data_IF_760868565904
#
_entry.id   IF_760868565904
#
_cell.length_a   1.000
_cell.length_b   1.000
_cell.length_c   1.000
_cell.angle_alpha   90.00
_cell.angle_beta   90.00
_cell.angle_gamma   90.00
#
_symmetry.space_group_name_H-M   'P 1'
#
loop_
_entity.id
_entity.type
_entity.pdbx_description
1 polymer ?
#
# COMPACT_ATOMS: atom_id res chain seq x y z
N UNK A 1 11.82 3.13 10.84
CA UNK A 1 10.95 4.47 11.25
C UNK A 1 10.10 4.60 10.07
N UNK A 2 8.87 5.15 10.48
CA UNK A 2 7.95 6.08 9.61
C UNK A 2 7.50 7.14 9.89
N UNK A 3 6.86 7.62 8.65
CA UNK A 3 6.50 9.41 8.83
C UNK A 3 5.31 8.97 7.50
N UNK A 4 4.05 9.78 8.33
CA UNK A 4 2.58 9.56 7.56
C UNK A 4 2.46 10.92 7.44
N UNK A 5 1.94 11.73 6.25
CA UNK A 5 0.90 12.49 5.87
C UNK A 5 -0.24 12.61 5.19
N UNK A 6 -1.33 12.80 6.02
CA UNK A 6 -3.00 12.61 5.23
C UNK A 6 -3.58 14.22 5.23
N UNK A 7 -3.74 13.71 3.91
CA UNK A 7 -4.62 15.01 3.06
C UNK A 7 -6.37 14.85 3.68
N UNK A 8 -7.27 15.61 3.72
CA UNK A 8 -8.19 15.21 3.90
C UNK A 8 -9.05 16.72 3.13
N UNK A 9 -9.54 16.47 1.90
CA UNK A 9 -10.55 17.07 0.87
C UNK A 9 -11.58 16.53 1.37
N UNK A 10 -12.60 17.08 0.89
CA UNK A 10 -14.19 17.16 0.37
C UNK A 10 -14.26 16.07 -0.39
N UNK A 11 -15.05 14.63 -0.06
CA UNK A 11 -14.81 13.46 -0.89
C UNK A 11 -13.57 12.27 -0.83
N UNK A 12 -12.84 13.16 -0.39
CA UNK A 12 -11.22 12.52 -0.73
C UNK A 12 -10.19 12.49 -0.06
N UNK A 13 -9.63 11.33 0.28
CA UNK A 13 -8.70 11.44 1.44
C UNK A 13 -7.26 11.01 0.63
N UNK A 14 -6.20 11.61 0.77
CA UNK A 14 -4.92 11.53 0.40
C UNK A 14 -3.96 11.35 1.40
N UNK A 15 -3.26 10.09 1.86
CA UNK A 15 -2.01 9.76 1.94
C UNK A 15 -1.22 9.30 2.10
N UNK A 16 0.06 10.15 2.32
CA UNK A 16 1.33 9.63 1.77
C UNK A 16 1.93 9.18 3.19
N UNK A 17 3.22 7.64 2.69
CA UNK A 17 3.24 7.26 4.26
C UNK A 17 5.01 6.79 3.88
N UNK A 18 5.87 7.41 4.27
CA UNK A 18 7.60 6.74 4.06
C UNK A 18 7.54 5.98 5.34
N UNK A 19 8.65 4.55 5.18
CA UNK A 19 9.15 4.27 5.95
C UNK A 19 10.72 3.56 5.34
N UNK A 20 11.28 3.41 6.47
CA UNK A 20 12.71 2.88 6.58
C UNK A 20 12.87 1.97 7.19
N UNK A 21 13.61 0.61 7.57
CA UNK A 21 13.80 -0.33 8.06
C UNK A 21 15.02 -1.06 7.84
N UNK A 22 15.52 -2.21 8.76
CA UNK A 22 17.12 -2.84 8.63
C UNK A 22 16.84 -4.21 9.70
N UNK A 23 17.02 -4.83 8.31
CA UNK A 23 17.26 -5.96 8.86
C UNK A 23 18.65 -6.80 9.33
N UNK A 24 19.39 -7.59 10.66
CA UNK A 24 20.08 -8.20 10.40
C UNK A 24 20.42 -9.29 11.22
N UNK A 25 20.79 -10.24 10.45
CA UNK A 25 20.94 -11.56 10.64
C UNK A 25 22.18 -12.08 11.12
N UNK A 26 22.57 -13.11 11.52
CA UNK A 26 23.97 -13.71 11.65
C UNK A 26 24.53 -14.51 10.13
N UNK A 27 23.76 -14.77 9.42
CA UNK A 27 24.13 -15.53 8.33
C UNK A 27 24.43 -14.73 7.40
N UNK A 28 23.50 -13.50 7.03
CA UNK A 28 23.27 -12.73 6.06
C UNK A 28 23.95 -10.66 6.36
N UNK A 29 23.81 -10.44 4.83
CA UNK A 29 24.34 -9.26 5.09
C UNK A 29 23.26 -8.13 5.36
N UNK A 30 23.32 -6.89 6.34
CA UNK A 30 22.59 -6.54 6.62
C UNK A 30 21.45 -5.82 5.65
N UNK A 31 20.31 -6.06 5.53
CA UNK A 31 19.50 -5.99 4.42
C UNK A 31 18.61 -3.90 5.25
N UNK A 32 18.96 -2.92 3.94
CA UNK A 32 17.79 -2.06 4.37
C UNK A 32 17.05 -2.00 3.28
N UNK A 33 15.84 -1.14 4.05
CA UNK A 33 14.43 -0.64 3.37
C UNK A 33 14.55 0.58 3.75
N UNK A 34 14.19 0.98 2.30
CA UNK A 34 12.80 2.32 1.64
C UNK A 34 11.69 2.02 1.26
N UNK A 35 10.49 2.54 2.07
CA UNK A 35 9.75 2.26 1.22
C UNK A 35 8.61 3.50 1.32
N UNK A 36 8.22 3.83 0.35
CA UNK A 36 6.94 4.82 -0.16
C UNK A 36 5.52 4.17 -0.40
N UNK A 37 4.52 4.81 0.40
CA UNK A 37 3.11 4.37 -0.30
C UNK A 37 2.33 5.55 -0.33
N UNK A 38 1.32 5.71 -1.68
CA UNK A 38 0.45 6.48 -1.45
C UNK A 38 -0.99 5.66 -1.93
N UNK A 39 -1.89 6.29 -0.70
CA UNK A 39 -3.06 5.42 -0.97
C UNK A 39 -3.68 6.83 -0.86
N UNK A 40 -5.26 6.87 -1.57
CA UNK A 40 -6.11 7.58 -1.85
C UNK A 40 -7.52 6.78 -1.55
N UNK A 41 -8.71 7.48 -1.37
CA UNK A 41 -10.11 7.13 -0.83
C UNK A 41 -10.77 8.12 -1.25
N UNK A 42 -11.90 7.99 -2.43
CA UNK A 42 -13.19 8.56 -3.12
C UNK A 42 -14.14 8.16 -2.50
N UNK A 43 -14.92 9.07 -1.41
CA UNK A 43 -16.43 8.61 -1.72
C UNK A 43 -16.85 8.32 -2.73
N UNK A 44 -17.91 7.42 -3.04
CA UNK A 44 -19.08 7.31 -3.98
C UNK A 44 -20.17 7.90 -4.08
N UNK A 45 -20.67 8.79 -2.80
CA UNK A 45 -21.76 9.35 -2.18
C UNK A 45 -21.30 10.21 -1.26
N UNK A 46 -21.15 11.96 -1.36
CA UNK A 46 -21.37 12.90 -0.40
C UNK A 46 -20.15 13.32 -0.53
N UNK A 47 -19.71 13.83 0.86
CA UNK A 47 -18.31 14.69 1.01
C UNK A 47 -17.48 13.72 2.18
N UNK A 48 -17.56 12.88 2.46
CA UNK A 48 -17.11 12.10 3.37
C UNK A 48 -17.24 10.68 3.02
N UNK A 49 -16.22 9.19 3.25
CA UNK A 49 -16.69 8.01 3.20
C UNK A 49 -17.72 7.84 4.57
N UNK A 50 -19.02 7.96 4.65
CA UNK A 50 -19.93 8.07 5.69
C UNK A 50 -20.37 6.19 5.96
N UNK A 51 -20.95 6.15 6.66
CA UNK A 51 -21.29 5.02 7.05
C UNK A 51 -22.50 4.43 6.06
N UNK A 52 -22.46 2.90 5.82
CA UNK A 52 -23.34 2.50 4.75
C UNK A 52 -22.81 2.43 3.36
N UNK A 53 -21.85 3.39 3.12
CA UNK A 53 -21.20 3.50 1.56
C UNK A 53 -20.18 2.99 1.38
N UNK A 54 -20.33 3.11 0.16
CA UNK A 54 -18.93 2.09 -0.95
C UNK A 54 -18.38 3.55 -1.17
N UNK A 55 -16.67 3.26 -1.37
CA UNK A 55 -15.53 3.89 -1.57
C UNK A 55 -15.05 3.35 -2.34
N UNK A 56 -14.19 4.32 -3.41
CA UNK A 56 -13.35 3.11 -3.83
C UNK A 56 -11.79 3.53 -3.58
N UNK A 57 -10.55 3.09 -3.54
CA UNK A 57 -9.34 3.36 -2.68
C UNK A 57 -8.13 2.76 -3.60
N UNK A 58 -7.34 3.12 -3.98
CA UNK A 58 -6.21 3.28 -4.38
C UNK A 58 -4.74 3.11 -4.04
N UNK A 59 -4.36 1.86 -4.11
CA UNK A 59 -2.81 1.93 -3.07
C UNK A 59 -1.62 1.73 -4.38
N UNK A 60 -0.38 2.39 -4.17
CA UNK A 60 0.31 2.60 -5.51
C UNK A 60 1.64 2.20 -3.76
N UNK A 61 2.50 1.44 -4.02
CA UNK A 61 4.05 1.39 -3.45
C UNK A 61 5.20 1.53 -3.93
N UNK A 62 6.02 1.71 -3.86
CA UNK A 62 7.66 1.46 -4.06
C UNK A 62 8.62 1.10 -2.99
N UNK A 63 8.72 0.05 -3.06
CA UNK A 63 10.27 -0.58 -2.07
C UNK A 63 11.13 -0.91 -2.55
N UNK A 64 12.33 -0.29 -2.00
CA UNK A 64 13.39 -0.59 -2.53
C UNK A 64 14.29 -1.22 -1.54
N UNK A 65 14.97 -2.04 -1.50
CA UNK A 65 15.57 -2.93 -0.84
C UNK A 65 17.20 -2.98 -1.24
N UNK A 66 17.90 -3.07 -0.57
CA UNK A 66 19.49 -2.85 -0.90
C UNK A 66 20.17 -3.81 0.52
N UNK A 67 21.02 -5.19 -0.20
CA UNK A 67 21.43 -6.17 0.86
C UNK A 67 23.02 -6.64 -0.37
N UNK A 68 23.91 -5.97 0.53
CA UNK A 68 25.66 -5.83 0.19
C UNK A 68 25.11 -5.25 -2.00
N UNK A 69 25.15 -6.60 -2.43
CA UNK A 69 25.61 -5.71 -3.99
C UNK A 69 23.98 -6.14 -4.36
N UNK A 70 22.64 -6.64 -3.91
CA UNK A 70 21.79 -6.83 -4.64
C UNK A 70 20.78 -5.83 -4.25
N UNK A 71 19.75 -5.59 -5.50
CA UNK A 71 19.02 -4.17 -5.41
C UNK A 71 17.89 -4.36 -6.07
N UNK A 72 16.64 -4.63 -5.18
CA UNK A 72 15.56 -4.71 -5.59
C UNK A 72 14.75 -3.51 -5.98
N UNK A 73 13.78 -3.49 -6.58
CA UNK A 73 12.84 -2.42 -6.44
C UNK A 73 11.29 -3.09 -6.91
N UNK A 74 10.46 -3.36 -5.58
CA UNK A 74 9.38 -3.78 -5.85
C UNK A 74 8.35 -3.19 -6.40
N UNK A 75 7.26 -2.81 -7.03
CA UNK A 75 6.23 -1.79 -7.11
C UNK A 75 4.62 -2.59 -7.03
N UNK A 76 3.83 -1.97 -6.09
CA UNK A 76 2.52 -2.56 -6.19
C UNK A 76 1.40 -1.80 -6.20
N UNK A 77 0.62 -2.15 -7.50
CA UNK A 77 -0.68 -1.23 -7.67
C UNK A 77 -1.72 -2.21 -6.92
N UNK A 78 -2.75 -1.44 -5.77
CA UNK A 78 -3.59 -1.63 -5.51
C UNK A 78 -4.95 -1.59 -5.63
N UNK A 79 -5.91 -1.58 -6.77
CA UNK A 79 -7.12 -0.86 -6.28
C UNK A 79 -8.10 -1.35 -5.49
N UNK A 80 -8.88 -0.98 -4.86
CA UNK A 80 -10.29 -1.84 -4.18
C UNK A 80 -11.38 -1.09 -3.92
N UNK A 81 -12.47 -1.53 -3.92
CA UNK A 81 -13.66 -1.27 -3.73
C UNK A 81 -14.02 -1.27 -2.54
N UNK A 82 -14.13 -0.74 -1.59
CA UNK A 82 -14.43 -0.63 0.10
C UNK A 82 -15.97 -0.29 0.14
N UNK A 83 -16.64 -1.12 1.20
CA UNK A 83 -17.89 -0.83 1.76
C UNK A 83 -17.61 -0.42 3.43
N UNK A 84 -17.56 0.68 3.80
CA UNK A 84 -18.23 1.31 5.11
C UNK A 84 -18.80 0.90 5.66
N UNK A 85 -18.97 0.18 6.71
CA UNK A 85 -20.08 0.06 7.23
C UNK A 85 -20.43 0.41 8.76
N UNK A 86 -20.91 0.52 9.99
CA UNK A 86 -21.26 1.24 11.13
C UNK A 86 -19.54 0.98 12.50
N UNK A 87 -19.28 1.68 13.10
CA UNK A 87 -18.50 1.38 14.20
C UNK A 87 -17.16 2.02 13.93
N UNK A 88 -16.58 2.44 12.27
CA UNK A 88 -15.44 1.94 12.32
C UNK A 88 -15.07 0.54 11.00
N UNK A 89 -16.07 0.04 11.44
CA UNK A 89 -16.05 -1.38 10.50
C UNK A 89 -16.13 -1.30 9.11
N UNK A 90 -14.82 -1.75 8.15
CA UNK A 90 -14.62 -1.60 7.23
C UNK A 90 -14.54 -3.31 6.43
N UNK A 91 -15.25 -3.21 4.85
CA UNK A 91 -14.94 -4.20 4.15
C UNK A 91 -13.94 -3.97 2.75
N UNK A 92 -13.05 -4.13 2.42
CA UNK A 92 -11.98 -3.64 1.01
C UNK A 92 -11.74 -5.49 0.35
N UNK A 93 -12.37 -4.97 -0.78
CA UNK A 93 -11.89 -6.43 -1.68
C UNK A 93 -11.35 -5.56 -3.30
N UNK A 94 -10.37 -6.18 -3.47
CA UNK A 94 -9.66 -5.75 -5.14
C UNK A 94 -8.52 -6.95 -5.47
N UNK A 95 -7.92 -6.08 -6.09
CA UNK A 95 -6.39 -6.76 -6.72
C UNK A 95 -4.91 -6.20 -6.22
N UNK A 96 -4.36 -7.01 -6.61
CA UNK A 96 -2.84 -6.78 -5.94
C UNK A 96 -2.37 -6.81 -7.47
N UNK A 97 -1.56 -5.78 -8.19
CA UNK A 97 -0.97 -6.01 -8.55
C UNK A 97 0.39 -6.04 -8.38
N UNK A 98 1.81 -7.15 -8.40
CA UNK A 98 2.93 -6.50 -7.83
C UNK A 98 4.38 -7.15 -9.10
N UNK A 99 5.11 -6.07 -9.35
CA UNK A 99 6.22 -6.23 -10.21
C UNK A 99 7.59 -6.74 -9.29
N UNK A 100 8.02 -7.43 -8.98
CA UNK A 100 8.98 -7.64 -8.14
C UNK A 100 10.60 -7.87 -8.96
N UNK A 101 11.73 -7.53 -8.22
CA UNK A 101 12.89 -7.68 -8.87
C UNK A 101 12.68 -6.27 -10.52
N UNK A 102 12.17 -5.08 -10.38
CA UNK A 102 12.31 -4.36 -10.97
C UNK A 102 14.06 -4.03 -11.91
N UNK A 103 14.75 -3.84 -11.14
CA UNK A 103 15.83 -3.67 -11.79
C UNK A 103 16.77 -4.67 -12.29
N UNK A 104 16.54 -5.92 -11.82
CA UNK A 104 16.99 -7.00 -12.37
C UNK A 104 16.57 -7.72 -13.61
N UNK A 105 17.66 -8.12 -13.98
CA UNK A 105 17.32 -8.98 -15.43
C UNK A 105 15.81 -10.07 -15.24
N UNK A 106 15.55 -10.25 -14.00
CA UNK A 106 14.85 -11.55 -13.67
C UNK A 106 13.39 -10.80 -13.07
N UNK A 107 12.70 -9.63 -13.54
CA UNK A 107 11.77 -8.91 -13.03
C UNK A 107 10.04 -9.95 -13.27
N UNK A 108 9.47 -10.57 -12.08
CA UNK A 108 8.56 -11.22 -11.62
C UNK A 108 7.09 -10.28 -11.73
N UNK A 109 6.30 -10.65 -12.24
CA UNK A 109 4.60 -10.28 -12.34
C UNK A 109 4.08 -11.46 -11.39
N UNK A 110 3.16 -10.95 -10.13
CA UNK A 110 2.28 -11.70 -9.25
C UNK A 110 0.99 -10.67 -9.30
N UNK A 111 -0.35 -11.61 -9.41
CA UNK A 111 -1.28 -10.76 -9.12
C UNK A 111 -1.64 -11.69 -8.15
N UNK A 112 -2.88 -10.97 -6.75
CA UNK A 112 -3.26 -11.43 -5.83
C UNK A 112 -4.66 -10.85 -5.81
N UNK A 113 -5.61 -11.76 -5.02
CA UNK A 113 -6.82 -11.05 -4.69
C UNK A 113 -7.06 -10.70 -2.97
N UNK A 114 -7.00 -9.30 -2.79
CA UNK A 114 -7.37 -9.25 -1.74
C UNK A 114 -8.45 -8.82 -1.14
N UNK A 115 -8.72 -9.30 0.46
CA UNK A 115 -9.79 -9.23 1.06
C UNK A 115 -9.41 -8.68 2.31
N UNK A 116 -9.91 -7.48 2.65
CA UNK A 116 -9.49 -6.41 4.18
C UNK A 116 -10.95 -6.70 4.94
N UNK A 117 -10.51 -6.91 6.29
CA UNK A 117 -11.92 -6.96 7.33
C UNK A 117 -11.40 -6.11 8.70
N UNK A 118 -11.62 -4.63 8.21
CA UNK A 118 -10.92 -4.15 9.77
C UNK A 118 -12.21 -3.80 10.62
N UNK A 119 -12.05 -4.22 11.95
CA UNK A 119 -13.43 -4.01 13.04
C UNK A 119 -12.33 -2.89 14.31
#
# INVERSE_FOLDING_TARGET
QQYTVVQRITGFRLVHRFSTDQTFSKEEKPEFRLRYRIASEVALSGESVDPNEFYFKFNNEYLKSWQDADNDLEIHLVPLLGYNLVNNNKIEMGLDYRVNSFLDNNTRHSFWMNVNWFI
#
